data_IF_016788925905
#
_entry.id   IF_016788925905
#
_cell.length_a   1.000
_cell.length_b   1.000
_cell.length_c   1.000
_cell.angle_alpha   90.00
_cell.angle_beta   90.00
_cell.angle_gamma   90.00
#
_symmetry.space_group_name_H-M   'P 1'
#
loop_
_entity.id
_entity.type
_entity.pdbx_description
1 polymer ?
#
# COMPACT_ATOMS: atom_id res chain seq x y z
N UNK A 1 7.56 -25.88 6.86
CA UNK A 1 5.79 -25.52 7.44
C UNK A 1 5.30 -24.52 6.36
N UNK A 2 4.59 -24.89 5.35
CA UNK A 2 4.38 -23.46 4.81
C UNK A 2 3.37 -22.89 4.99
N UNK A 3 3.26 -21.75 5.65
CA UNK A 3 2.27 -20.55 6.10
C UNK A 3 1.52 -20.65 4.62
N UNK A 4 0.29 -21.22 4.96
CA UNK A 4 -0.70 -20.94 4.15
C UNK A 4 -1.06 -19.61 4.18
N UNK A 5 -0.98 -18.62 3.26
CA UNK A 5 -1.25 -17.05 3.24
C UNK A 5 -2.61 -17.16 3.66
N UNK A 6 -3.10 -16.51 4.40
CA UNK A 6 -4.76 -16.67 4.78
C UNK A 6 -5.37 -15.78 3.82
N UNK A 7 -6.33 -16.33 3.66
CA UNK A 7 -7.58 -16.07 2.60
C UNK A 7 -7.67 -14.79 2.24
N UNK A 8 -8.23 -13.74 3.44
CA UNK A 8 -7.99 -12.28 3.18
C UNK A 8 -7.13 -11.91 2.55
N UNK A 9 -5.66 -11.92 2.91
CA UNK A 9 -4.39 -12.03 2.33
C UNK A 9 -4.57 -12.12 0.54
N UNK A 10 -4.76 -13.28 0.06
CA UNK A 10 -4.93 -13.35 -1.27
C UNK A 10 -5.83 -12.44 -1.52
N UNK A 11 -7.46 -11.95 -0.88
CA UNK A 11 -7.81 -11.61 -1.79
C UNK A 11 -7.60 -10.13 -1.59
N UNK A 12 -7.53 -9.82 -0.58
CA UNK A 12 -6.83 -8.06 -1.24
C UNK A 12 -5.67 -8.04 -1.96
N UNK A 13 -4.92 -9.07 -2.03
CA UNK A 13 -3.23 -8.42 -3.29
C UNK A 13 -4.47 -9.27 -4.75
N UNK A 14 -5.15 -9.87 -4.88
CA UNK A 14 -5.97 -9.64 -5.80
C UNK A 14 -6.73 -8.52 -6.13
N UNK A 15 -7.39 -7.40 -4.80
CA UNK A 15 -7.87 -6.33 -5.22
C UNK A 15 -6.80 -4.87 -5.42
N UNK A 16 -5.69 -5.56 -4.77
CA UNK A 16 -4.39 -4.81 -5.52
C UNK A 16 -3.83 -4.52 -6.76
N UNK A 17 -3.96 -6.02 -7.25
CA UNK A 17 -3.81 -5.97 -8.74
C UNK A 17 -4.64 -5.64 -9.75
N UNK A 18 -5.57 -5.70 -9.37
CA UNK A 18 -6.72 -5.23 -9.89
C UNK A 18 -7.64 -3.15 -10.05
N UNK A 19 -6.17 -2.85 -9.17
CA UNK A 19 -6.07 -1.46 -8.77
C UNK A 19 -7.64 -0.93 -8.46
N UNK A 20 -8.54 -1.74 -7.62
CA UNK A 20 -10.11 -2.10 -6.88
C UNK A 20 -9.89 -2.03 -5.46
N UNK A 21 -8.55 -1.36 -4.82
CA UNK A 21 -8.38 -1.17 -3.01
C UNK A 21 -9.15 -0.12 -3.47
N UNK A 22 -9.99 0.00 -2.26
CA UNK A 22 -11.13 1.14 -1.46
C UNK A 22 -10.12 2.75 -0.86
N UNK A 23 -9.03 2.96 -1.97
CA UNK A 23 -8.23 4.53 -1.93
C UNK A 23 -8.85 5.56 -1.64
N UNK A 24 -8.63 6.47 -0.45
CA UNK A 24 -8.80 7.59 -0.66
C UNK A 24 -9.69 8.17 -2.04
N UNK A 25 -8.57 8.67 -3.12
CA UNK A 25 -9.39 8.63 -4.19
C UNK A 25 -10.69 8.14 -4.08
N UNK A 26 -11.06 7.10 -4.19
CA UNK A 26 -12.37 6.78 -4.31
C UNK A 26 -13.05 7.10 -3.14
N UNK A 27 -12.98 6.84 -1.86
CA UNK A 27 -13.77 7.97 -0.82
C UNK A 27 -14.00 9.23 -1.00
N UNK A 28 -13.27 9.88 -1.59
CA UNK A 28 -12.68 11.73 -2.07
C UNK A 28 -14.61 11.78 -3.10
N UNK A 29 -14.32 10.63 -4.30
CA UNK A 29 -14.98 10.44 -5.24
C UNK A 29 -16.90 10.64 -4.52
N UNK A 30 -16.83 9.82 -3.53
CA UNK A 30 -17.94 9.62 -2.66
C UNK A 30 -18.54 10.71 -2.08
N UNK A 31 -17.64 11.71 -1.84
CA UNK A 31 -17.69 12.33 -0.49
C UNK A 31 -17.65 11.64 0.74
N UNK A 32 -16.91 10.73 0.81
CA UNK A 32 -16.79 10.19 2.44
C UNK A 32 -15.24 9.96 3.20
N UNK A 33 -14.27 11.01 2.26
CA UNK A 33 -13.47 10.92 2.91
C UNK A 33 -12.37 12.44 1.97
N UNK A 34 -11.78 13.16 2.90
CA UNK A 34 -10.55 14.14 2.57
C UNK A 34 -9.87 13.27 1.59
N UNK A 35 -8.73 13.75 1.01
CA UNK A 35 -7.72 13.46 0.05
C UNK A 35 -6.73 12.93 0.49
N UNK A 36 -6.62 13.04 1.69
CA UNK A 36 -5.21 12.72 2.71
C UNK A 36 -5.09 11.20 3.40
N UNK A 37 -3.81 10.65 3.32
CA UNK A 37 -3.93 9.47 4.03
C UNK A 37 -4.53 8.86 5.25
N UNK A 38 -5.39 7.77 5.34
CA UNK A 38 -5.98 8.15 6.59
C UNK A 38 -4.59 7.34 8.00
N UNK A 39 -3.60 7.06 7.28
CA UNK A 39 -2.83 6.03 7.74
C UNK A 39 -1.55 7.57 8.52
N UNK A 40 -1.18 8.27 7.47
CA UNK A 40 -0.02 9.43 7.57
C UNK A 40 -0.43 10.45 7.79
N UNK A 41 -1.76 11.18 7.44
CA UNK A 41 -1.87 12.28 7.16
C UNK A 41 -1.76 12.94 6.59
N UNK A 42 -0.75 12.89 6.01
CA UNK A 42 0.46 13.69 5.07
C UNK A 42 0.01 13.67 3.77
N UNK A 43 -0.13 12.93 2.73
CA UNK A 43 -0.04 12.71 1.85
C UNK A 43 -1.45 11.80 0.67
N UNK A 44 -1.63 12.19 -0.50
CA UNK A 44 -2.77 11.93 -1.27
C UNK A 44 -2.65 10.02 -0.61
N UNK A 45 -3.87 9.31 -0.85
CA UNK A 45 -3.88 8.02 -0.41
C UNK A 45 -4.05 7.35 -1.69
N UNK A 46 -2.70 6.83 -2.37
CA UNK A 46 -2.91 6.08 -3.40
C UNK A 46 -2.48 4.25 -3.10
N UNK A 47 -2.77 3.41 -3.73
CA UNK A 47 -1.76 1.63 -3.17
C UNK A 47 -0.64 1.93 -3.32
N UNK A 48 -0.01 2.52 -3.95
CA UNK A 48 1.61 2.90 -3.91
C UNK A 48 1.94 3.26 -2.57
N UNK A 49 1.06 4.79 -2.46
CA UNK A 49 1.51 5.34 -0.96
C UNK A 49 1.43 4.45 0.25
N UNK A 50 -0.23 3.81 0.66
CA UNK A 50 -0.54 2.93 1.27
C UNK A 50 0.50 1.63 1.35
N UNK A 51 0.93 0.90 0.63
CA UNK A 51 2.19 -0.32 0.74
C UNK A 51 3.30 -0.09 0.44
N UNK A 52 4.03 1.15 0.04
CA UNK A 52 5.26 1.03 -0.01
C UNK A 52 6.10 2.40 0.37
N UNK A 53 4.89 3.75 0.39
CA UNK A 53 5.96 4.64 0.77
C UNK A 53 4.56 5.52 2.04
N UNK A 54 4.43 4.77 2.39
CA UNK A 54 3.40 5.52 3.90
C UNK A 54 4.69 5.07 4.80
N UNK A 55 4.83 6.41 5.82
CA UNK A 55 5.55 6.00 7.16
C UNK A 55 5.65 4.73 7.71
N UNK A 56 4.51 4.12 8.24
CA UNK A 56 4.52 2.49 8.58
C UNK A 56 4.93 1.83 7.64
N UNK A 57 4.51 2.09 6.72
CA UNK A 57 5.04 0.85 5.57
C UNK A 57 6.41 0.76 5.25
N UNK A 58 7.22 1.78 5.09
CA UNK A 58 8.44 2.07 4.89
C UNK A 58 9.39 1.45 6.03
N UNK A 59 8.56 1.65 7.38
CA UNK A 59 9.35 1.26 8.15
C UNK A 59 9.48 -0.44 8.38
N UNK A 60 8.48 -0.81 8.13
CA UNK A 60 8.23 -2.55 8.21
C UNK A 60 9.06 -3.45 6.78
N UNK A 61 9.46 -1.97 5.69
CA UNK A 61 10.12 -2.63 4.69
C UNK A 61 11.63 -2.54 5.16
N UNK A 62 12.19 -1.14 5.79
CA UNK A 62 13.32 -0.98 6.12
C UNK A 62 14.37 -2.32 7.28
N UNK A 63 12.66 -2.73 7.66
CA UNK A 63 13.22 -4.11 8.82
C UNK A 63 13.32 -5.30 7.96
N UNK A 64 12.62 -5.32 6.74
CA UNK A 64 12.42 -6.74 6.43
C UNK A 64 13.16 -7.43 4.76
N UNK A 65 13.85 -5.68 4.34
CA UNK A 65 14.61 -5.63 3.27
C UNK A 65 15.91 -5.32 3.66
N UNK A 66 17.27 -5.33 3.27
CA UNK A 66 18.49 -4.77 3.13
C UNK A 66 18.32 -3.78 2.96
N UNK A 67 19.15 -2.64 3.76
CA UNK A 67 19.93 -1.35 3.03
C UNK A 67 19.78 -1.32 1.69
N UNK A 68 20.65 -2.16 1.20
CA UNK A 68 21.31 -1.61 0.09
C UNK A 68 20.11 -2.03 -1.31
N UNK A 69 19.15 -3.08 -1.22
CA UNK A 69 18.09 -3.24 -1.95
C UNK A 69 16.99 -2.81 -1.57
N UNK A 70 16.99 -1.79 -0.94
CA UNK A 70 15.26 -1.10 -0.24
C UNK A 70 15.35 0.14 -1.00
N UNK A 71 16.02 1.09 -1.87
CA UNK A 71 16.27 1.80 -3.34
C UNK A 71 15.01 1.08 -4.41
N UNK A 72 16.10 -0.01 -4.44
CA UNK A 72 15.10 -0.72 -5.73
C UNK A 72 14.04 -1.68 -6.00
N UNK A 73 14.05 -1.85 -4.51
CA UNK A 73 12.64 -2.38 -4.04
C UNK A 73 11.29 -1.33 -3.93
N UNK A 74 11.51 -0.07 -3.81
CA UNK A 74 11.04 1.28 -3.67
C UNK A 74 10.61 1.32 -4.94
N UNK A 75 11.24 1.29 -6.04
CA UNK A 75 11.13 1.89 -7.75
C UNK A 75 10.22 0.61 -8.27
N UNK A 76 9.90 -0.02 -7.41
CA UNK A 76 8.67 -1.79 -7.93
C UNK A 76 7.44 -0.76 -7.54
N UNK A 77 7.36 0.18 -8.13
CA UNK A 77 6.15 0.73 -8.06
C UNK A 77 5.09 0.10 -8.85
N UNK A 78 3.47 -0.10 -8.06
CA UNK A 78 2.62 -0.76 -8.97
C UNK A 78 2.30 0.14 -10.38
N UNK A 79 2.00 0.00 -11.21
CA UNK A 79 0.73 0.68 -12.65
C UNK A 79 -0.30 0.90 -12.28
N UNK A 80 -0.63 2.28 -11.75
CA UNK A 80 -1.62 2.45 -11.40
C UNK A 80 -2.90 3.19 -13.05
#
# INVERSE_FOLDING_TARGET
MAACCPQCVRVFLWLVAQNKVLTSKVRVRRHMATNSCAVCSFEVESINHVLYFCFPALTVWSQLIKPEELQEFLSLSLNE
#
